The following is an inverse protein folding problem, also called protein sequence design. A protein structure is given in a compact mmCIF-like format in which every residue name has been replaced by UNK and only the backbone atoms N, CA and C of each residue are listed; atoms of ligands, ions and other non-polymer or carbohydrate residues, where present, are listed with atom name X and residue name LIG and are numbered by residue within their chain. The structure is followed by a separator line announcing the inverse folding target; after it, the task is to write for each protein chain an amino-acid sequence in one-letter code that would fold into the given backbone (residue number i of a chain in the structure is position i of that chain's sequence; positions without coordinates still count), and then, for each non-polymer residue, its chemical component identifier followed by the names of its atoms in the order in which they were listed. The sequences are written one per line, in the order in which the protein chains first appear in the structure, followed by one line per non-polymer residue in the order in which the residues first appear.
data_IF_895100456267
#
_entry.id   IF_895100456267
#
_cell.length_a   1.000
_cell.length_b   1.000
_cell.length_c   1.000
_cell.angle_alpha   90.00
_cell.angle_beta   90.00
_cell.angle_gamma   90.00
#
_symmetry.space_group_name_H-M   'P 1'
#
loop_
_entity.id
_entity.type
_entity.pdbx_description
1 polymer ?
#
# COMPACT_ATOMS: atom_id res chain seq x y z
N UNK A 1 -34.98 -2.09 -49.26
CA UNK A 1 -34.34 -1.83 -48.50
C UNK A 1 -33.83 -2.85 -47.54
N UNK A 2 -32.63 -3.16 -47.31
CA UNK A 2 -32.49 -5.06 -46.75
C UNK A 2 -31.53 -4.02 -45.56
N UNK A 3 -31.93 -4.31 -44.28
CA UNK A 3 -31.13 -4.24 -43.00
C UNK A 3 -29.96 -4.81 -43.16
N UNK A 4 -28.50 -4.56 -42.91
CA UNK A 4 -27.14 -4.97 -43.11
C UNK A 4 -26.76 -4.96 -41.31
N UNK A 5 -26.51 -6.19 -41.39
CA UNK A 5 -26.22 -6.78 -40.18
C UNK A 5 -24.92 -5.94 -39.04
N UNK A 6 -25.49 -5.95 -37.94
CA UNK A 6 -24.48 -6.43 -36.60
C UNK A 6 -23.22 -6.40 -36.93
N UNK A 7 -22.55 -5.24 -36.95
CA UNK A 7 -20.78 -5.63 -36.50
C UNK A 7 -20.76 -5.29 -35.17
N UNK A 8 -21.18 -7.11 -34.64
CA UNK A 8 -19.98 -7.19 -33.56
C UNK A 8 -18.85 -6.26 -33.48
N UNK A 9 -18.94 -4.88 -32.37
CA UNK A 9 -17.33 -4.34 -32.34
C UNK A 9 -16.58 -5.89 -31.91
N UNK A 10 -15.75 -5.22 -32.03
CA UNK A 10 -14.37 -6.73 -31.69
C UNK A 10 -14.41 -6.74 -29.75
N UNK A 11 -14.51 -7.63 -29.22
CA UNK A 11 -13.86 -8.01 -28.56
C UNK A 11 -12.47 -7.26 -27.94
N UNK A 12 -12.32 -6.40 -27.38
CA UNK A 12 -11.13 -6.10 -27.19
C UNK A 12 -10.60 -6.69 -26.19
N UNK A 13 -9.56 -7.85 -26.47
CA UNK A 13 -8.50 -8.46 -26.17
C UNK A 13 -7.92 -7.22 -24.80
N UNK A 14 -8.54 -6.89 -23.82
CA UNK A 14 -7.72 -6.41 -22.17
C UNK A 14 -5.86 -7.11 -22.82
N UNK A 15 -5.66 -6.65 -23.31
CA UNK A 15 -3.95 -6.53 -22.84
C UNK A 15 -3.70 -6.61 -21.58
N UNK A 16 -3.96 -7.97 -20.81
CA UNK A 16 -3.00 -7.81 -19.32
C UNK A 16 -1.71 -7.95 -19.71
N UNK A 17 -1.27 -6.46 -20.01
CA UNK A 17 0.02 -6.20 -19.76
C UNK A 17 0.07 -6.21 -18.32
N UNK A 18 1.13 -7.41 -18.15
CA UNK A 18 1.53 -7.65 -16.63
C UNK A 18 2.67 -5.84 -16.62
N UNK A 19 2.28 -5.30 -16.05
CA UNK A 19 3.20 -4.11 -15.71
C UNK A 19 3.96 -4.56 -15.11
N UNK A 20 5.48 -4.66 -15.09
CA UNK A 20 6.36 -4.96 -14.36
C UNK A 20 6.33 -4.77 -12.80
N UNK A 21 6.51 -5.39 -11.49
CA UNK A 21 6.29 -5.18 -10.48
C UNK A 21 8.26 -4.03 -10.04
N UNK A 22 7.86 -3.17 -9.64
CA UNK A 22 8.52 -2.52 -9.13
C UNK A 22 9.24 -3.01 -7.97
N UNK A 23 10.26 -3.16 -8.16
CA UNK A 23 11.30 -3.87 -6.72
C UNK A 23 12.14 -3.52 -6.34
N UNK A 24 12.58 -2.48 -5.03
CA UNK A 24 13.70 -1.62 -4.49
C UNK A 24 14.49 -2.17 -3.63
N UNK A 25 15.13 -3.19 -3.86
CA UNK A 25 16.16 -3.75 -3.09
C UNK A 25 16.95 -3.42 -2.02
N UNK A 26 17.54 -1.48 -2.52
CA UNK A 26 18.50 -1.32 -1.80
C UNK A 26 17.73 -0.10 -0.99
N UNK A 27 15.92 -0.15 -0.84
CA UNK A 27 15.96 0.65 -0.20
C UNK A 27 15.43 0.00 1.64
N UNK A 28 16.22 1.08 2.50
CA UNK A 28 16.19 0.71 3.43
C UNK A 28 15.26 1.35 4.18
N UNK A 29 15.32 2.79 3.94
CA UNK A 29 14.12 3.87 4.64
C UNK A 29 13.22 4.38 3.76
N UNK A 30 11.86 4.50 4.09
CA UNK A 30 10.91 5.23 3.31
C UNK A 30 10.12 6.05 4.06
N UNK A 31 10.43 7.43 3.92
CA UNK A 31 9.33 8.30 4.84
C UNK A 31 8.41 8.90 4.00
N UNK A 32 6.88 8.37 4.54
CA UNK A 32 5.64 8.74 3.82
C UNK A 32 4.67 10.43 4.46
N UNK A 33 5.83 10.83 5.14
CA UNK A 33 5.23 11.82 6.33
C UNK A 33 4.50 12.72 5.40
N UNK A 34 4.77 13.48 4.66
CA UNK A 34 4.10 14.06 3.62
C UNK A 34 4.16 13.42 1.95
N UNK A 35 3.58 12.66 2.54
CA UNK A 35 2.96 11.87 0.97
C UNK A 35 1.32 11.87 0.69
N UNK A 36 1.09 11.94 -0.59
CA UNK A 36 0.29 11.82 -0.65
C UNK A 36 -0.68 10.34 -0.48
N UNK A 37 -2.34 10.33 -0.31
CA UNK A 37 -2.17 9.20 0.65
C UNK A 37 -2.44 7.74 -1.01
N UNK A 38 -2.36 8.23 -2.10
CA UNK A 38 -2.23 7.50 -2.90
C UNK A 38 -1.07 6.95 -2.98
N UNK A 39 0.34 7.07 -2.97
CA UNK A 39 1.31 6.70 -2.44
C UNK A 39 1.75 5.82 -1.10
N UNK A 40 1.02 5.97 -0.09
CA UNK A 40 0.56 5.19 0.89
C UNK A 40 -0.06 3.94 0.98
N UNK A 41 -0.77 4.38 -0.16
CA UNK A 41 -1.60 2.98 -0.66
C UNK A 41 -0.71 2.32 -1.79
N UNK A 42 -0.18 3.21 -2.57
CA UNK A 42 1.17 2.58 -3.49
C UNK A 42 2.04 1.64 -2.76
N UNK A 43 2.47 1.90 -1.81
CA UNK A 43 3.54 1.27 -1.33
C UNK A 43 3.39 -0.16 -0.10
N UNK A 44 2.03 0.28 0.48
CA UNK A 44 1.19 -0.36 1.58
C UNK A 44 0.59 -2.05 0.95
N UNK A 45 -0.28 -1.59 -0.41
CA UNK A 45 -1.25 -2.36 -0.67
C UNK A 45 -1.25 -2.76 -2.37
N UNK A 46 -0.24 -1.97 -2.76
CA UNK A 46 -0.41 -2.40 -4.76
C UNK A 46 0.45 -3.79 -4.38
N UNK A 47 0.20 -4.61 -5.38
CA UNK A 47 0.68 -5.29 -5.69
C UNK A 47 1.87 -5.24 -6.63
N UNK A 48 1.42 -4.07 -7.66
CA UNK A 48 2.69 -3.75 -8.46
C UNK A 48 4.22 -3.26 -7.86
N UNK A 49 4.47 -3.38 -7.00
CA UNK A 49 5.43 -2.74 -5.53
C UNK A 49 5.38 -3.44 -5.00
N UNK A 50 6.85 -4.13 -4.83
CA UNK A 50 7.38 -5.08 -3.64
C UNK A 50 8.43 -4.51 -2.74
N UNK A 51 8.01 -3.93 -1.54
CA UNK A 51 9.10 -3.51 -0.35
C UNK A 51 9.75 -4.83 -0.20
N UNK A 52 11.18 -4.58 -0.10
CA UNK A 52 12.54 -5.36 0.27
C UNK A 52 11.43 -5.76 1.85
N UNK A 53 12.58 -7.04 2.38
CA UNK A 53 12.28 -7.49 3.52
C UNK A 53 12.84 -6.80 5.28
N UNK A 54 13.43 -5.64 4.87
CA UNK A 54 14.11 -5.06 5.84
C UNK A 54 14.00 -3.10 5.70
N UNK A 55 12.72 -2.67 5.06
CA UNK A 55 12.09 -1.62 4.98
C UNK A 55 11.90 -1.03 6.30
N UNK A 56 12.31 0.62 6.68
CA UNK A 56 11.76 0.84 7.53
C UNK A 56 10.71 1.96 7.37
N UNK A 57 10.00 1.73 7.54
CA UNK A 57 8.57 2.77 7.39
C UNK A 57 8.65 4.07 8.33
N UNK A 58 8.34 5.34 7.78
CA UNK A 58 8.01 6.39 8.62
C UNK A 58 6.35 7.14 7.87
N UNK A 59 5.23 7.02 8.56
CA UNK A 59 3.93 7.83 8.12
C UNK A 59 3.06 8.20 9.01
N UNK A 60 2.41 9.16 8.70
CA UNK A 60 1.68 9.48 9.89
C UNK A 60 0.74 8.52 9.92
N UNK A 61 -0.23 8.27 11.32
CA UNK A 61 -0.64 7.69 11.26
C UNK A 61 -2.43 7.76 11.25
N UNK A 62 -3.04 8.73 10.52
CA UNK A 62 -3.96 8.96 10.47
C UNK A 62 -4.13 8.77 9.09
N UNK A 63 -2.71 8.68 8.00
CA UNK A 63 -3.08 8.44 6.96
C UNK A 63 -2.93 7.16 6.58
N UNK A 64 -2.23 5.93 7.63
CA UNK A 64 -2.08 4.89 7.40
C UNK A 64 -3.64 4.16 8.11
N UNK A 65 -4.02 4.77 8.96
CA UNK A 65 -5.21 4.69 9.07
C UNK A 65 -6.03 4.64 8.06
N UNK A 66 -6.27 5.76 7.51
CA UNK A 66 -7.38 5.52 6.21
C UNK A 66 -7.12 4.51 4.96
N UNK A 67 -5.79 4.40 4.53
CA UNK A 67 -5.27 3.27 3.83
C UNK A 67 -5.42 1.91 4.20
N UNK A 68 -5.41 1.79 5.35
CA UNK A 68 -5.90 0.09 6.05
C UNK A 68 -7.23 0.27 6.46
N UNK A 69 -7.79 1.03 5.98
CA UNK A 69 -9.90 1.07 6.31
C UNK A 69 -9.52 0.85 7.93
N UNK A 70 -9.01 1.35 9.12
CA UNK A 70 -8.80 1.32 10.69
C UNK A 70 -8.23 -0.31 10.86
N UNK A 71 -7.56 -0.32 9.99
CA UNK A 71 -6.58 -1.88 10.16
C UNK A 71 -7.28 -2.60 10.36
N UNK A 72 -8.42 -3.08 9.34
CA UNK A 72 -9.21 -4.02 8.83
C UNK A 72 -9.03 -4.42 7.55
N UNK A 73 -8.43 -3.92 6.23
CA UNK A 73 -7.42 -4.36 5.17
C UNK A 73 -6.86 -5.66 5.62
N UNK A 74 -7.04 -6.86 4.64
CA UNK A 74 -5.94 -7.96 5.20
C UNK A 74 -4.85 -7.48 4.17
N UNK A 75 -4.76 -7.15 2.67
CA UNK A 75 -3.70 -7.27 2.05
C UNK A 75 -2.63 -6.18 2.93
N UNK A 76 -2.69 -5.37 3.55
CA UNK A 76 -1.81 -4.31 4.29
C UNK A 76 -1.25 -4.88 5.47
N UNK A 77 -1.60 -6.09 5.68
CA UNK A 77 -0.99 -7.06 7.16
C UNK A 77 0.22 -7.64 6.27
N UNK A 78 -0.56 -8.21 5.30
CA UNK A 78 0.78 -8.91 4.31
C UNK A 78 2.34 -8.69 4.05
N UNK A 79 2.01 -7.24 3.74
CA UNK A 79 2.82 -6.57 3.25
C UNK A 79 3.73 -5.61 4.75
N UNK A 80 2.85 -5.27 5.64
CA UNK A 80 3.35 -4.80 6.76
C UNK A 80 4.19 -5.86 7.95
N UNK A 81 3.88 -7.12 7.35
CA UNK A 81 5.02 -7.99 8.34
C UNK A 81 6.69 -7.78 7.37
N UNK A 82 6.51 -7.18 6.56
CA UNK A 82 7.52 -7.80 6.01
C UNK A 82 8.22 -6.27 6.08
N UNK A 83 7.83 -5.22 7.01
CA UNK A 83 8.13 -3.61 7.41
C UNK A 83 8.95 -4.54 8.67
N UNK A 84 10.66 -4.09 8.85
CA UNK A 84 11.86 -3.83 9.15
C UNK A 84 10.75 -3.52 10.37
N UNK A 85 10.61 -2.28 10.21
CA UNK A 85 10.16 -1.32 11.45
C UNK A 85 9.15 -0.23 10.94
N UNK A 86 8.05 0.75 11.35
CA UNK A 86 7.19 1.39 11.08
C UNK A 86 6.88 2.03 12.57
N UNK A 87 7.63 3.47 12.21
CA UNK A 87 7.23 4.75 12.72
C UNK A 87 6.21 5.44 12.90
N UNK A 88 5.15 5.64 13.47
CA UNK A 88 3.64 6.57 13.39
C UNK A 88 4.30 7.86 14.09
N UNK A 89 3.71 8.63 13.23
CA UNK A 89 3.87 10.04 13.74
C UNK A 89 2.33 10.53 14.01
N UNK A 90 2.54 11.25 15.00
CA UNK A 90 0.46 11.49 15.62
C UNK A 90 0.65 12.24 16.78
N UNK A 91 -0.16 12.99 16.82
CA UNK A 91 -0.68 13.33 18.47
C UNK A 91 -1.48 12.38 19.64
N UNK A 92 -1.99 11.64 18.73
CA UNK A 92 -3.01 10.82 19.21
C UNK A 92 -2.35 9.45 20.15
N UNK A 93 -2.72 8.77 20.92
CA UNK A 93 -2.67 7.93 21.62
C UNK A 93 -2.83 6.45 20.47
N UNK A 94 -1.57 6.00 20.16
CA UNK A 94 -2.14 4.93 19.08
C UNK A 94 -2.22 3.41 20.03
N UNK A 95 -3.31 2.94 19.16
CA UNK A 95 -3.95 2.03 20.04
C UNK A 95 -3.24 0.43 19.97
N UNK A 96 -3.65 -0.25 21.01
CA UNK A 96 -2.41 -1.82 21.15
C UNK A 96 -2.48 -2.60 19.80
N UNK A 97 -4.09 -2.39 18.99
CA UNK A 97 -4.36 -3.19 17.96
C UNK A 97 -3.48 -3.13 17.02
N UNK A 98 -2.77 -1.75 17.06
CA UNK A 98 -2.31 -1.42 15.69
C UNK A 98 -0.89 -2.60 15.64
N UNK A 99 0.05 -2.83 16.12
CA UNK A 99 0.95 -3.72 17.10
C UNK A 99 0.48 -5.41 16.56
N UNK A 100 -0.75 -5.35 16.58
CA UNK A 100 -1.44 -6.99 16.13
C UNK A 100 -1.43 -7.00 14.44
N UNK A 101 -1.17 -5.63 13.65
CA UNK A 101 -1.34 -5.49 12.09
C UNK A 101 0.44 -5.29 11.61
N UNK A 102 1.08 -4.56 12.70
CA UNK A 102 2.71 -4.03 12.74
C UNK A 102 3.18 -4.34 13.73
N UNK A 103 3.75 -5.62 14.08
CA UNK A 103 4.84 -5.82 15.02
C UNK A 103 5.40 -5.34 15.74
N UNK A 104 6.49 -4.93 14.35
CA UNK A 104 7.71 -3.90 14.93
C UNK A 104 7.31 -2.37 14.34
N UNK A 105 6.30 -2.08 15.14
CA UNK A 105 6.19 -0.79 15.37
C UNK A 105 6.85 0.14 16.69
N UNK A 106 7.11 1.26 16.32
CA UNK A 106 7.58 1.98 17.19
C UNK A 106 6.94 3.69 16.79
N UNK A 107 6.42 4.43 18.32
CA UNK A 107 5.44 5.51 18.55
C UNK A 107 6.89 6.62 18.70
N UNK A 108 6.80 7.39 17.92
CA UNK A 108 7.19 8.36 18.06
C UNK A 108 5.98 9.79 18.21
N UNK A 109 6.36 9.80 19.45
CA UNK A 109 5.80 11.07 20.06
C UNK A 109 6.25 12.60 19.67
N UNK A 110 6.15 13.36 19.05
CA UNK A 110 6.19 14.52 19.24
C UNK A 110 5.18 15.91 19.55
#
# INVERSE_FOLDING_TARGET
MKPRNDKKSKNSEDDNQILPIIEYHHLTTLDLTEAHLDYIELFLLDTKMRLSNNVYLVVIYQALRRVTEKFTRNATRINGEKLYRLSLLGKYRIPKYVKEYFPHTEILNY
#
